data_IF_232472513628
#
_entry.id   IF_232472513628
#
_cell.length_a   1.000
_cell.length_b   1.000
_cell.length_c   1.000
_cell.angle_alpha   90.00
_cell.angle_beta   90.00
_cell.angle_gamma   90.00
#
_symmetry.space_group_name_H-M   'P 1'
#
loop_
_entity.id
_entity.type
_entity.pdbx_description
1 polymer ?
#
# COMPACT_ATOMS: atom_id res chain seq x y z
N UNK A 1 -19.17 -8.27 -4.66
CA UNK A 1 -18.57 -6.73 -4.78
C UNK A 1 -17.39 -5.91 -5.63
N UNK A 2 -17.02 -5.93 -6.55
CA UNK A 2 -15.42 -5.57 -6.39
C UNK A 2 -15.51 -4.58 -6.02
N UNK A 3 -14.03 -4.27 -5.46
CA UNK A 3 -13.56 -2.67 -4.91
C UNK A 3 -13.61 -1.87 -6.40
N UNK A 4 -14.25 -0.83 -6.04
CA UNK A 4 -13.93 0.70 -6.87
C UNK A 4 -12.77 0.95 -7.18
N UNK A 5 -12.07 1.00 -8.42
CA UNK A 5 -10.31 1.35 -8.47
C UNK A 5 -10.09 2.66 -8.07
N UNK A 6 -9.61 3.14 -7.55
CA UNK A 6 -10.05 4.81 -6.70
C UNK A 6 -8.26 5.42 -6.94
N UNK A 7 -8.32 6.57 -6.77
CA UNK A 7 -6.73 7.19 -6.29
C UNK A 7 -6.20 6.79 -4.98
N UNK A 8 -4.95 6.94 -4.67
CA UNK A 8 -4.47 7.00 -3.49
C UNK A 8 -5.00 8.47 -2.79
N UNK A 9 -5.46 8.51 -1.57
CA UNK A 9 -6.22 9.64 -0.76
C UNK A 9 -7.58 9.79 -1.31
N UNK A 10 -8.07 9.55 -2.32
CA UNK A 10 -9.57 9.89 -2.82
C UNK A 10 -10.32 10.43 -1.61
N UNK A 11 -10.25 9.78 -0.63
CA UNK A 11 -11.24 9.93 0.30
C UNK A 11 -11.00 11.30 1.43
N UNK A 12 -9.37 11.60 1.12
CA UNK A 12 -8.79 12.44 2.36
C UNK A 12 -8.50 14.21 1.58
N UNK A 13 -8.39 14.03 0.29
CA UNK A 13 -8.42 14.88 -0.69
C UNK A 13 -9.02 15.31 -2.05
N UNK A 14 -9.10 16.44 -2.19
CA UNK A 14 -9.68 16.60 -3.33
C UNK A 14 -9.01 15.78 -4.77
N UNK A 15 -10.05 15.89 -5.65
CA UNK A 15 -9.37 14.85 -7.00
C UNK A 15 -7.96 15.62 -7.70
N UNK A 16 -8.00 16.57 -7.66
CA UNK A 16 -6.81 17.87 -7.69
C UNK A 16 -6.29 18.68 -7.08
N UNK A 17 -5.29 17.88 -5.70
CA UNK A 17 -5.07 18.49 -4.68
C UNK A 17 -3.57 19.41 -4.60
N UNK A 18 -4.10 20.91 -3.84
CA UNK A 18 -2.57 21.53 -3.77
C UNK A 18 -1.29 20.95 -3.57
N UNK A 19 -0.19 21.33 -3.58
CA UNK A 19 1.03 20.49 -2.74
C UNK A 19 0.52 20.89 -0.55
N UNK A 20 -0.32 21.55 -0.51
CA UNK A 20 -0.15 22.47 0.79
C UNK A 20 -1.13 21.10 1.68
N UNK A 21 -2.02 21.01 0.70
CA UNK A 21 -3.45 19.94 1.01
C UNK A 21 -2.67 18.53 1.52
N UNK A 22 -2.03 17.74 0.30
CA UNK A 22 -1.03 17.13 0.20
C UNK A 22 0.33 16.88 1.43
N UNK A 23 0.66 18.26 1.82
CA UNK A 23 1.26 17.95 2.71
C UNK A 23 0.95 18.23 4.28
N UNK A 24 0.11 18.36 4.36
CA UNK A 24 -1.19 18.99 5.50
C UNK A 24 -1.45 16.99 5.66
N UNK A 25 -1.91 16.04 4.95
CA UNK A 25 -2.60 14.97 4.70
C UNK A 25 -1.27 13.75 5.02
N UNK A 26 -0.25 14.18 4.12
CA UNK A 26 0.64 12.91 4.11
C UNK A 26 1.71 13.23 5.72
N UNK A 27 2.09 14.71 5.49
CA UNK A 27 3.16 14.83 6.64
C UNK A 27 3.30 15.20 7.72
N UNK A 28 1.93 16.13 7.60
CA UNK A 28 1.30 17.05 9.39
C UNK A 28 0.82 16.03 9.58
N UNK A 29 -0.41 14.95 9.04
CA UNK A 29 -1.71 14.41 10.09
C UNK A 29 -0.47 13.04 9.88
N UNK A 30 0.18 12.98 9.10
CA UNK A 30 0.69 10.97 8.40
C UNK A 30 -0.19 10.06 8.58
N UNK A 31 -1.13 10.82 7.31
CA UNK A 31 -1.95 9.81 6.99
C UNK A 31 -1.96 9.01 5.92
N UNK A 32 -2.51 7.84 5.47
CA UNK A 32 -2.31 6.39 4.44
C UNK A 32 -3.22 6.11 3.70
N UNK A 33 -2.77 5.73 2.92
CA UNK A 33 -4.59 4.97 2.09
C UNK A 33 -4.77 3.74 2.68
N UNK A 34 -6.35 4.03 3.11
CA UNK A 34 -6.87 2.60 4.53
C UNK A 34 -5.92 1.43 3.30
N UNK A 35 -6.34 0.53 4.28
CA UNK A 35 -6.52 -1.19 3.96
C UNK A 35 -7.29 -1.96 4.52
N UNK A 36 -8.47 -2.02 3.02
CA UNK A 36 -9.32 -3.08 3.24
C UNK A 36 -9.20 -4.09 4.13
N UNK A 37 -10.27 -4.47 5.25
CA UNK A 37 -10.37 -5.33 6.20
C UNK A 37 -9.82 -6.73 5.75
N UNK A 38 -10.94 -7.12 4.71
CA UNK A 38 -11.35 -8.30 3.35
C UNK A 38 -9.57 -8.69 3.22
N UNK A 39 -8.71 -8.21 2.56
CA UNK A 39 -7.52 -8.31 2.76
C UNK A 39 -6.64 -9.14 3.89
N UNK A 40 -7.15 -9.23 4.85
CA UNK A 40 -6.64 -9.94 6.17
C UNK A 40 -6.96 -11.37 5.79
N UNK A 41 -8.10 -11.78 4.77
CA UNK A 41 -8.12 -13.44 4.44
C UNK A 41 -7.66 -13.64 3.88
N UNK A 42 -6.30 -13.07 3.08
CA UNK A 42 -5.72 -13.82 2.00
C UNK A 42 -4.01 -12.97 2.07
N UNK A 43 -3.50 -14.43 2.22
CA UNK A 43 -1.61 -14.19 2.89
C UNK A 43 -0.60 -13.61 1.98
N UNK A 44 -1.58 -13.42 0.59
CA UNK A 44 -0.97 -12.95 -0.40
C UNK A 44 -1.15 -11.17 -0.75
N UNK A 45 -2.63 -10.68 0.10
CA UNK A 45 -2.97 -10.18 -0.12
C UNK A 45 -2.18 -9.07 1.12
N UNK A 46 -2.24 -9.69 2.24
CA UNK A 46 -1.50 -9.64 3.67
C UNK A 46 0.11 -9.26 3.35
N UNK A 47 0.97 -9.85 2.38
CA UNK A 47 1.89 -9.98 2.60
C UNK A 47 2.19 -8.40 1.39
N UNK A 48 1.04 -7.80 0.42
CA UNK A 48 1.24 -6.87 -0.25
C UNK A 48 1.06 -5.60 0.29
N UNK A 49 -0.01 -6.02 1.96
CA UNK A 49 -0.29 -4.57 2.47
C UNK A 49 1.13 -3.98 3.62
N UNK A 50 1.50 -5.35 3.70
CA UNK A 50 2.99 -5.62 4.36
C UNK A 50 4.04 -4.48 3.94
N UNK A 51 3.92 -5.23 2.40
CA UNK A 51 5.17 -4.20 1.39
C UNK A 51 4.54 -2.69 1.06
N UNK A 52 3.59 -2.24 1.09
CA UNK A 52 2.81 -0.63 1.06
C UNK A 52 2.87 -0.13 2.26
N UNK A 53 2.81 -1.09 3.43
CA UNK A 53 3.35 -0.16 5.01
C UNK A 53 4.65 0.25 5.19
N UNK A 54 5.65 -0.72 4.55
CA UNK A 54 6.92 -0.56 4.49
C UNK A 54 7.60 0.56 3.38
N UNK A 55 6.89 0.44 2.65
CA UNK A 55 7.33 1.58 1.66
C UNK A 55 6.97 3.23 2.19
N UNK A 56 5.90 3.41 2.19
CA UNK A 56 5.79 4.64 2.79
C UNK A 56 5.93 5.06 4.46
N UNK A 57 6.79 4.67 4.98
CA UNK A 57 6.93 4.93 6.74
C UNK A 57 7.66 6.35 6.00
N UNK A 58 7.15 7.11 7.36
CA UNK A 58 7.58 8.28 7.55
C UNK A 58 9.49 8.78 7.47
N UNK A 59 9.82 7.45 7.77
CA UNK A 59 11.24 8.14 7.98
C UNK A 59 11.80 7.55 6.18
N UNK A 60 12.21 8.07 5.77
CA UNK A 60 12.89 7.31 4.72
C UNK A 60 14.06 6.60 4.77
N UNK A 61 15.08 6.66 5.34
CA UNK A 61 15.70 5.30 5.70
C UNK A 61 15.83 4.07 6.44
N UNK A 62 13.63 3.87 6.79
CA UNK A 62 12.84 2.34 7.08
C UNK A 62 12.11 1.95 5.84
N UNK A 63 12.21 2.80 4.90
CA UNK A 63 11.48 2.17 3.51
C UNK A 63 12.47 1.36 2.50
N UNK A 64 11.42 0.25 1.99
CA UNK A 64 12.62 -0.82 1.28
C UNK A 64 12.87 -0.12 -0.04
N UNK A 65 13.97 -1.40 -0.19
CA UNK A 65 14.76 -0.66 -1.51
C UNK A 65 13.76 -1.72 -2.64
N UNK A 66 14.21 -1.10 -4.09
CA UNK A 66 13.66 -1.67 -5.09
C UNK A 66 13.59 -3.40 -4.95
N UNK A 67 15.23 -3.86 -4.87
CA UNK A 67 15.32 -5.03 -5.13
C UNK A 67 14.69 -5.61 -3.54
N UNK A 68 14.78 -5.29 -2.60
CA UNK A 68 13.78 -5.95 -1.37
C UNK A 68 12.47 -6.24 -1.97
N UNK A 69 11.57 -5.06 -2.03
CA UNK A 69 10.26 -5.20 -2.69
C UNK A 69 10.33 -6.23 -3.81
N UNK A 70 11.13 -6.54 -4.48
CA UNK A 70 11.03 -7.30 -5.70
C UNK A 70 11.36 -8.95 -5.05
N UNK A 71 12.14 -9.38 -4.70
CA UNK A 71 12.37 -10.16 -3.93
C UNK A 71 10.90 -10.63 -2.93
N UNK A 72 10.41 -9.65 -1.94
CA UNK A 72 8.82 -9.96 -1.72
C UNK A 72 8.13 -10.07 -2.54
N UNK A 73 7.64 -9.74 -3.94
CA UNK A 73 6.85 -9.84 -4.32
C UNK A 73 7.09 -10.81 -5.06
N UNK A 74 8.48 -11.60 -5.56
CA UNK A 74 8.77 -12.88 -6.28
C UNK A 74 8.46 -13.81 -4.54
N UNK A 75 8.33 -13.89 -3.71
CA UNK A 75 7.92 -14.43 -3.08
C UNK A 75 6.26 -14.88 -2.66
N UNK A 76 6.01 -14.20 -2.89
CA UNK A 76 4.32 -13.64 -2.61
C UNK A 76 3.55 -14.46 -4.11
N UNK A 77 4.34 -14.40 -5.25
CA UNK A 77 3.98 -14.94 -6.47
C UNK A 77 4.03 -16.38 -6.76
N UNK A 78 5.21 -16.94 -5.50
CA UNK A 78 5.14 -18.81 -5.36
C UNK A 78 4.04 -19.10 -4.73
N UNK A 79 2.88 -18.31 -4.00
CA UNK A 79 2.06 -18.50 -2.80
C UNK A 79 0.63 -18.49 -3.84
N UNK A 80 0.90 -17.74 -4.70
CA UNK A 80 -0.19 -17.36 -5.81
C UNK A 80 -0.24 -18.80 -6.95
N UNK A 81 0.89 -19.38 -6.64
CA UNK A 81 1.36 -20.40 -7.81
C UNK A 81 0.22 -22.01 -6.86
N UNK A 82 1.01 -21.77 -5.90
CA UNK A 82 0.44 -23.21 -5.49
C UNK A 82 -0.87 -23.01 -4.97
N UNK A 83 -1.59 -21.96 -4.84
CA UNK A 83 -3.19 -22.02 -4.12
C UNK A 83 -4.20 -22.36 -5.81
N UNK A 84 -3.28 -22.15 -7.07
CA UNK A 84 -3.67 -22.22 -8.36
C UNK A 84 -3.65 -24.30 -8.66
N UNK A 85 -3.03 -24.89 -8.05
CA UNK A 85 -2.89 -26.47 -7.86
C UNK A 85 -3.90 -26.95 -6.98
#
# INVERSE_FOLDING_TARGET
MYDKCELPYFDLVPLDPSLDEMKKCVVTDGLRPAVSSRWTSCAVLQGMTRIMRECWAANSAARLTALRVRKSIDTLSELVKEAKV
#
